data_IF_390844164003
#
_entry.id   IF_390844164003
#
_cell.length_a   1.000
_cell.length_b   1.000
_cell.length_c   1.000
_cell.angle_alpha   90.00
_cell.angle_beta   90.00
_cell.angle_gamma   90.00
#
_symmetry.space_group_name_H-M   'P 1'
#
loop_
_entity.id
_entity.type
_entity.pdbx_description
1 polymer ?
#
# COMPACT_ATOMS: atom_id res chain seq x y z
N UNK A 1 -3.04 5.69 -15.13
CA UNK A 1 -2.89 5.77 -13.80
C UNK A 1 -4.46 5.47 -13.43
N UNK A 2 -4.33 4.38 -12.13
CA UNK A 2 -5.72 4.02 -11.13
C UNK A 2 -5.14 3.82 -10.06
N UNK A 3 -5.42 5.44 -9.10
CA UNK A 3 -4.93 5.58 -7.74
C UNK A 3 -5.84 4.35 -7.04
N UNK A 4 -5.53 3.58 -6.45
CA UNK A 4 -6.50 2.06 -6.21
C UNK A 4 -5.92 2.45 -4.01
N UNK A 5 -7.47 2.66 -3.56
CA UNK A 5 -7.41 2.87 -2.15
C UNK A 5 -8.44 2.10 -1.74
N UNK A 6 -7.81 0.99 -0.44
CA UNK A 6 -8.52 -0.31 0.24
C UNK A 6 -8.99 1.06 0.98
N UNK A 7 -10.45 0.43 1.62
CA UNK A 7 -11.62 1.16 2.27
C UNK A 7 -12.09 0.30 3.34
N UNK A 8 -12.00 0.61 4.84
CA UNK A 8 -12.88 0.11 5.52
C UNK A 8 -13.08 0.54 6.96
N UNK A 9 -14.04 1.76 7.30
CA UNK A 9 -14.23 2.60 8.30
C UNK A 9 -12.77 3.73 8.30
N UNK A 10 -12.47 4.81 7.29
CA UNK A 10 -11.92 5.36 6.77
C UNK A 10 -12.28 6.80 6.83
N UNK A 11 -13.25 7.41 7.37
CA UNK A 11 -13.77 8.81 7.11
C UNK A 11 -13.63 9.37 7.26
N UNK A 12 -12.22 8.93 9.02
CA UNK A 12 -11.62 10.27 9.64
C UNK A 12 -10.35 10.62 8.52
N UNK A 13 -9.84 9.67 7.94
CA UNK A 13 -8.36 9.41 7.11
C UNK A 13 -8.63 10.04 5.46
N UNK A 14 -9.67 9.39 5.05
CA UNK A 14 -9.57 9.53 2.98
C UNK A 14 -9.71 10.63 2.87
N UNK A 15 -10.15 12.24 3.31
CA UNK A 15 -10.54 13.37 2.80
C UNK A 15 -9.68 13.75 2.96
N UNK A 16 -8.18 13.28 3.66
CA UNK A 16 -6.93 14.04 3.62
C UNK A 16 -6.02 13.81 2.18
N UNK A 17 -6.61 12.65 2.11
CA UNK A 17 -5.71 11.73 1.16
C UNK A 17 -6.34 11.77 0.14
N UNK A 18 -7.04 12.07 0.00
CA UNK A 18 -8.02 12.35 -1.48
C UNK A 18 -7.70 14.11 -1.90
N UNK A 19 -7.63 14.61 -1.32
CA UNK A 19 -7.14 15.87 -1.13
C UNK A 19 -5.52 16.03 -1.56
N UNK A 20 -4.61 14.99 -1.09
CA UNK A 20 -3.17 14.80 -1.77
C UNK A 20 -3.29 14.39 -2.88
N UNK A 21 -3.80 13.57 -2.90
CA UNK A 21 -4.11 13.08 -4.20
C UNK A 21 -4.50 13.85 -5.57
N UNK A 22 -5.34 15.15 -5.23
CA UNK A 22 -5.97 16.15 -6.33
C UNK A 22 -4.56 16.99 -6.55
N UNK A 23 -3.60 17.51 -5.05
CA UNK A 23 -2.71 18.23 -5.64
C UNK A 23 -1.53 17.41 -6.22
N UNK A 24 -1.35 16.01 -6.42
CA UNK A 24 -0.64 15.85 -7.83
C UNK A 24 -0.21 16.91 -8.82
N UNK A 25 1.09 16.62 -9.26
CA UNK A 25 1.75 17.91 -10.48
C UNK A 25 0.99 17.16 -11.90
N UNK A 26 0.95 16.04 -11.70
CA UNK A 26 0.30 14.91 -12.81
C UNK A 26 -1.15 14.71 -12.47
N UNK A 27 -2.40 14.74 -13.47
CA UNK A 27 -3.26 14.39 -13.25
C UNK A 27 -4.00 13.50 -14.44
N UNK A 28 -3.08 13.04 -14.88
CA UNK A 28 -3.58 11.47 -15.69
C UNK A 28 -4.04 10.34 -14.83
N UNK A 29 -4.69 10.50 -13.82
CA UNK A 29 -5.59 9.44 -12.93
C UNK A 29 -6.94 9.16 -13.11
N UNK A 30 -7.77 8.23 -12.72
CA UNK A 30 -8.82 8.26 -11.97
C UNK A 30 -8.01 7.39 -10.37
N UNK A 31 -9.70 7.76 -9.54
CA UNK A 31 -9.12 7.15 -8.49
C UNK A 31 -10.09 6.54 -8.05
N UNK A 32 -9.97 5.00 -7.51
CA UNK A 32 -10.88 3.93 -7.40
C UNK A 32 -10.68 3.76 -5.64
N UNK A 33 -11.91 3.54 -4.83
CA UNK A 33 -11.90 3.50 -3.18
C UNK A 33 -12.57 2.04 -3.60
N UNK A 34 -11.97 1.27 -2.99
CA UNK A 34 -12.28 -0.66 -2.92
C UNK A 34 -12.33 -0.55 -1.33
N UNK A 35 -14.27 -0.24 -1.53
CA UNK A 35 -14.73 -0.15 -0.06
C UNK A 35 -15.23 -1.56 1.17
N UNK A 36 -14.84 -1.57 1.95
CA UNK A 36 -14.92 -3.28 2.08
C UNK A 36 -15.94 -3.68 3.27
N UNK A 37 -17.40 -2.60 3.26
CA UNK A 37 -18.67 -3.09 3.95
C UNK A 37 -18.23 -1.48 5.03
N UNK A 38 -17.91 -0.07 4.74
CA UNK A 38 -17.77 0.75 5.62
C UNK A 38 -19.28 1.22 6.22
N UNK A 39 -19.39 1.76 7.37
CA UNK A 39 -20.11 2.13 8.27
C UNK A 39 -20.08 3.90 8.95
N UNK A 40 -19.37 4.69 8.39
CA UNK A 40 -18.95 5.62 9.26
C UNK A 40 -18.95 6.82 8.08
N UNK A 41 -19.32 6.77 6.62
CA UNK A 41 -19.59 7.74 5.68
C UNK A 41 -18.37 7.51 5.10
N UNK A 42 -17.33 6.61 5.02
CA UNK A 42 -15.89 6.47 4.02
C UNK A 42 -16.78 6.55 2.41
N UNK A 43 -17.87 5.87 2.49
CA UNK A 43 -18.27 5.55 0.94
C UNK A 43 -18.83 6.75 -0.04
N UNK A 44 -19.75 7.83 0.88
CA UNK A 44 -20.16 9.18 0.86
C UNK A 44 -18.92 10.11 0.60
N UNK A 45 -17.78 10.19 1.53
CA UNK A 45 -16.99 10.76 1.12
C UNK A 45 -16.24 10.25 -0.26
N UNK A 46 -15.98 9.34 -0.46
CA UNK A 46 -15.15 8.78 -1.86
C UNK A 46 -15.95 9.47 -2.93
N UNK A 47 -17.31 9.25 -2.90
CA UNK A 47 -18.47 9.82 -3.59
C UNK A 47 -18.22 11.10 -4.31
N UNK A 48 -18.45 11.49 -2.86
CA UNK A 48 -18.40 13.79 -3.07
C UNK A 48 -17.15 14.01 -3.55
N UNK A 49 -15.55 12.89 -3.33
CA UNK A 49 -14.88 13.20 -3.91
C UNK A 49 -14.24 12.99 -5.26
N UNK A 50 -15.80 12.48 -6.14
CA UNK A 50 -15.75 11.92 -7.38
C UNK A 50 -15.28 10.60 -8.06
N UNK A 51 -14.48 9.76 -6.67
CA UNK A 51 -14.20 8.65 -6.59
C UNK A 51 -15.26 7.67 -7.36
N UNK A 52 -14.18 6.62 -7.99
CA UNK A 52 -15.18 5.31 -8.11
C UNK A 52 -15.13 4.63 -7.21
N UNK A 53 -16.68 4.42 -6.28
CA UNK A 53 -16.60 3.50 -5.30
C UNK A 53 -16.81 2.20 -6.03
N UNK A 54 -16.37 0.62 -5.47
CA UNK A 54 -16.64 -0.63 -5.58
C UNK A 54 -15.92 -0.76 -3.83
N UNK A 55 -17.59 -1.72 -3.85
CA UNK A 55 -18.18 -2.26 -2.79
C UNK A 55 -18.05 -3.40 -2.62
N UNK A 56 -17.26 -4.33 -1.46
CA UNK A 56 -17.41 -5.76 -1.21
C UNK A 56 -17.33 -5.88 0.53
N UNK A 57 -17.30 -6.98 0.47
CA UNK A 57 -17.19 -7.72 1.62
C UNK A 57 -15.86 -7.54 2.32
N UNK A 58 -15.98 -7.72 3.74
CA UNK A 58 -14.55 -7.67 4.30
C UNK A 58 -13.55 -8.79 4.48
N UNK A 59 -12.88 -9.20 3.53
CA UNK A 59 -12.20 -10.27 2.81
C UNK A 59 -10.67 -10.08 3.69
N UNK A 60 -10.11 -9.53 3.41
CA UNK A 60 -8.98 -8.65 3.85
C UNK A 60 -8.24 -7.30 2.92
N UNK A 61 -6.61 -7.04 3.32
CA UNK A 61 -6.78 -5.35 2.49
C UNK A 61 -6.31 -6.22 1.09
N UNK A 62 -5.61 -7.13 0.94
CA UNK A 62 -5.42 -8.17 -0.15
C UNK A 62 -6.67 -7.89 -1.51
N UNK A 63 -7.88 -8.35 -0.98
CA UNK A 63 -8.99 -8.51 -1.75
C UNK A 63 -9.45 -7.25 -2.12
N UNK A 64 -9.59 -6.59 -1.41
CA UNK A 64 -9.71 -4.80 -1.19
C UNK A 64 -9.05 -4.07 -2.77
N UNK A 65 -7.82 -4.72 -2.37
CA UNK A 65 -6.58 -4.03 -3.68
C UNK A 65 -7.08 -4.76 -4.92
N UNK A 66 -7.18 -6.17 -4.90
CA UNK A 66 -7.70 -6.37 -5.98
C UNK A 66 -8.92 -6.33 -6.70
N UNK A 67 -9.80 -6.09 -5.85
CA UNK A 67 -11.20 -5.76 -6.21
C UNK A 67 -11.10 -4.30 -6.97
N UNK A 68 -10.80 -3.32 -6.17
CA UNK A 68 -9.87 -2.23 -7.21
C UNK A 68 -9.42 -2.15 -8.02
N UNK A 69 -8.45 -3.19 -8.58
CA UNK A 69 -7.35 -3.36 -9.78
C UNK A 69 -8.24 -4.22 -10.48
N UNK A 70 -9.24 -4.41 -10.58
CA UNK A 70 -10.59 -5.61 -11.39
C UNK A 70 -11.17 -4.19 -11.96
N UNK A 71 -11.34 -3.21 -11.41
CA UNK A 71 -12.11 -1.84 -11.32
C UNK A 71 -11.73 -1.05 -12.44
N UNK A 72 -10.08 -1.17 -12.35
CA UNK A 72 -9.38 0.04 -12.96
C UNK A 72 -9.37 -0.22 -14.44
N UNK A 73 -9.00 1.12 -15.11
CA UNK A 73 -9.47 0.91 -16.53
C UNK A 73 -7.38 1.76 -16.73
N UNK A 74 -6.86 2.43 -15.89
CA UNK A 74 -5.31 2.76 -16.44
C UNK A 74 -4.20 1.79 -16.43
N UNK A 75 -3.39 1.77 -17.00
CA UNK A 75 -2.12 0.72 -17.63
C UNK A 75 -1.06 0.30 -16.44
N UNK A 76 -1.22 1.65 -15.42
CA UNK A 76 -0.58 1.42 -14.32
C UNK A 76 -1.35 1.37 -13.07
N UNK A 77 -1.13 0.69 -11.95
CA UNK A 77 -2.02 0.49 -10.73
C UNK A 77 -0.90 1.14 -9.61
N UNK A 78 -1.46 2.81 -9.24
CA UNK A 78 -0.99 2.72 -7.88
C UNK A 78 -1.75 2.59 -6.59
N UNK A 79 -1.12 1.80 -5.87
CA UNK A 79 -1.93 1.40 -4.56
C UNK A 79 -1.22 2.25 -3.08
N UNK A 80 -2.46 2.38 -2.61
CA UNK A 80 -2.24 3.76 -1.59
C UNK A 80 -2.99 3.26 -0.21
N UNK A 81 -2.54 3.14 0.97
CA UNK A 81 -3.47 2.74 2.36
C UNK A 81 -4.42 4.39 2.00
N UNK A 82 -5.72 4.06 2.89
CA UNK A 82 -6.54 5.66 3.16
C UNK A 82 -5.67 6.51 3.92
N UNK A 83 -5.23 6.12 4.94
CA UNK A 83 -4.67 7.15 5.97
C UNK A 83 -2.81 7.44 5.86
N UNK A 84 -2.57 7.38 4.43
CA UNK A 84 -1.61 8.15 3.69
C UNK A 84 -1.43 9.72 3.42
N UNK A 85 -0.51 10.31 3.28
CA UNK A 85 -0.46 11.86 2.92
C UNK A 85 0.68 11.27 1.11
N UNK A 86 0.26 11.89 0.37
CA UNK A 86 1.09 11.83 -0.52
C UNK A 86 1.75 13.28 -0.63
N UNK A 87 3.14 13.27 -1.59
CA UNK A 87 3.96 14.13 -1.89
C UNK A 87 3.44 14.48 -3.25
N UNK A 88 3.63 15.51 -3.48
CA UNK A 88 2.94 16.18 -5.12
C UNK A 88 3.19 15.69 -6.19
N UNK A 89 4.94 14.93 -6.50
CA UNK A 89 5.07 14.41 -7.26
C UNK A 89 5.31 13.21 -7.35
N UNK A 90 4.85 12.74 -6.48
CA UNK A 90 4.60 11.09 -6.29
C UNK A 90 4.05 10.62 -7.76
N UNK A 91 2.94 11.15 -8.05
CA UNK A 91 2.73 10.58 -9.73
C UNK A 91 3.53 10.72 -11.27
N UNK A 92 3.78 11.52 -10.87
CA UNK A 92 5.02 12.30 -12.01
C UNK A 92 6.50 11.45 -11.76
N UNK A 93 6.98 11.12 -10.21
CA UNK A 93 8.20 10.21 -9.94
C UNK A 93 7.72 8.50 -10.84
N UNK A 94 6.75 7.98 -10.36
CA UNK A 94 6.13 6.82 -10.55
C UNK A 94 6.14 6.73 -12.28
N UNK A 95 5.73 7.81 -12.81
CA UNK A 95 5.42 7.53 -14.15
C UNK A 95 7.43 7.79 -15.01
N UNK A 96 8.04 8.16 -14.42
CA UNK A 96 9.36 8.70 -14.69
C UNK A 96 9.87 7.15 -14.29
N UNK A 97 9.73 6.59 -13.00
CA UNK A 97 10.28 5.26 -13.17
C UNK A 97 9.91 4.10 -14.23
N UNK A 98 8.77 4.42 -14.55
CA UNK A 98 8.43 3.54 -15.37
C UNK A 98 8.81 3.85 -16.98
N UNK A 99 9.36 4.63 -17.39
CA UNK A 99 10.37 5.22 -18.70
C UNK A 99 11.09 3.59 -18.76
N UNK A 100 11.51 3.27 -18.00
CA UNK A 100 12.91 2.15 -18.10
C UNK A 100 11.32 1.14 -18.21
N UNK A 101 11.34 0.49 -19.34
CA UNK A 101 10.87 -0.73 -19.49
C UNK A 101 10.88 -2.27 -19.12
N UNK A 102 12.09 -2.19 -18.69
CA UNK A 102 12.32 -3.04 -17.02
C UNK A 102 11.85 -2.93 -16.12
N UNK A 103 10.92 -1.90 -15.12
CA UNK A 103 10.57 -1.96 -14.29
C UNK A 103 9.07 -2.17 -14.66
N UNK A 104 8.51 -2.93 -13.50
CA UNK A 104 7.30 -3.79 -13.51
C UNK A 104 6.41 -3.25 -12.26
N UNK A 105 7.11 -2.66 -11.53
CA UNK A 105 6.82 -2.07 -10.11
C UNK A 105 7.51 -1.59 -9.43
N UNK A 106 7.15 -0.78 -7.55
CA UNK A 106 8.09 -0.39 -7.03
C UNK A 106 7.27 0.19 -5.66
N UNK A 107 8.14 0.61 -4.70
CA UNK A 107 7.46 0.95 -3.95
C UNK A 107 7.98 2.23 -3.39
N UNK A 108 7.60 2.64 -2.46
CA UNK A 108 7.86 4.48 -1.75
C UNK A 108 8.73 4.39 -0.68
N UNK A 109 9.81 5.20 0.04
CA UNK A 109 9.76 5.58 1.14
C UNK A 109 8.50 6.25 1.75
N UNK A 110 8.86 6.29 3.28
CA UNK A 110 7.81 5.90 4.03
C UNK A 110 8.54 6.75 5.74
N UNK A 111 7.16 7.16 5.85
CA UNK A 111 7.48 8.55 7.21
C UNK A 111 6.57 8.61 8.12
N UNK A 112 6.40 8.61 9.25
CA UNK A 112 5.27 8.94 10.24
C UNK A 112 4.56 10.33 10.40
N UNK A 113 3.38 10.54 10.02
CA UNK A 113 2.63 11.97 9.84
C UNK A 113 2.72 12.07 11.58
N UNK A 114 3.35 13.09 11.53
CA UNK A 114 3.15 13.95 13.13
C UNK A 114 4.08 13.11 14.05
N UNK A 115 5.03 12.71 13.56
CA UNK A 115 5.74 10.92 14.63
C UNK A 115 6.38 12.04 15.57
N UNK A 116 6.85 11.08 16.84
CA UNK A 116 7.80 11.64 17.66
C UNK A 116 9.29 11.14 17.09
N UNK A 117 10.30 11.71 17.66
CA UNK A 117 11.87 11.70 16.81
C UNK A 117 12.02 10.21 17.01
N UNK A 118 11.52 9.39 17.77
CA UNK A 118 11.73 7.97 17.51
C UNK A 118 11.12 7.12 16.45
N UNK A 119 9.39 7.59 16.80
CA UNK A 119 9.07 7.21 15.34
C UNK A 119 9.52 7.48 14.04
N UNK A 120 9.99 8.75 14.04
CA UNK A 120 11.21 8.95 12.90
C UNK A 120 12.12 8.42 12.52
N UNK A 121 13.13 7.89 13.81
CA UNK A 121 13.83 7.18 13.65
C UNK A 121 13.65 5.74 12.89
N UNK A 122 12.11 5.10 13.41
CA UNK A 122 11.93 4.15 13.62
C UNK A 122 11.99 3.62 11.57
N UNK A 123 10.85 4.67 11.61
CA UNK A 123 10.58 4.63 9.89
C UNK A 123 11.19 4.93 8.87
N UNK A 124 12.71 6.22 9.55
CA UNK A 124 13.64 5.99 9.04
C UNK A 124 14.65 4.52 8.94
N UNK A 125 14.66 3.89 9.73
CA UNK A 125 15.61 2.21 9.65
C UNK A 125 14.97 1.25 9.21
N UNK A 126 13.27 1.29 8.96
CA UNK A 126 12.56 0.42 8.46
C UNK A 126 12.38 0.55 6.76
N UNK A 127 12.73 2.07 6.42
CA UNK A 127 12.66 3.14 5.05
C UNK A 127 14.01 2.52 4.31
N UNK A 128 15.21 2.41 5.40
CA UNK A 128 16.52 2.08 4.81
C UNK A 128 16.73 0.54 4.33
N UNK A 129 16.04 -0.24 5.11
CA UNK A 129 16.09 -1.47 5.50
C UNK A 129 15.10 -1.99 4.22
N UNK A 130 14.21 -1.41 4.05
CA UNK A 130 13.41 -1.75 2.36
C UNK A 130 13.93 -1.62 1.24
N UNK A 131 15.21 -0.52 1.20
CA UNK A 131 15.19 0.15 0.05
C UNK A 131 16.67 -1.19 -0.19
N UNK A 132 17.68 -1.25 0.78
CA UNK A 132 18.92 -2.17 0.73
C UNK A 132 18.18 -3.85 0.23
N UNK A 133 17.21 -3.85 0.30
CA UNK A 133 16.61 -5.08 0.35
C UNK A 133 16.00 -5.11 -1.15
N UNK A 134 15.68 -4.18 -1.53
CA UNK A 134 15.22 -3.57 -2.76
C UNK A 134 16.17 -4.07 -3.78
N UNK A 135 17.35 -3.42 -3.40
CA UNK A 135 18.65 -3.29 -4.32
C UNK A 135 19.18 -4.32 -5.04
N UNK A 136 19.06 -5.05 -3.41
CA UNK A 136 19.87 -5.90 -3.75
C UNK A 136 18.91 -7.37 -3.91
N UNK A 137 17.85 -6.86 -4.40
CA UNK A 137 17.10 -7.79 -5.61
C UNK A 137 16.66 -8.61 -4.57
N UNK A 138 16.00 -8.25 -3.29
CA UNK A 138 15.26 -8.89 -2.41
C UNK A 138 13.96 -7.95 -2.27
N UNK A 139 13.25 -7.40 -3.20
CA UNK A 139 12.38 -6.26 -2.83
C UNK A 139 11.74 -6.27 -1.84
N UNK A 140 11.45 -5.58 -0.81
CA UNK A 140 10.42 -5.77 0.33
C UNK A 140 9.70 -4.46 -0.01
N UNK A 141 8.30 -4.30 0.64
CA UNK A 141 7.18 -3.62 0.28
C UNK A 141 6.46 -3.57 1.83
N UNK A 142 6.41 -2.66 2.00
CA UNK A 142 5.56 -2.31 3.59
C UNK A 142 4.02 -1.63 3.39
N UNK A 143 3.88 -1.88 1.93
CA UNK A 143 2.15 -1.91 1.70
C UNK A 143 1.44 -0.54 2.10
N UNK A 144 2.57 0.63 1.90
CA UNK A 144 1.58 1.83 2.09
C UNK A 144 1.32 2.68 1.20
N UNK A 145 2.39 2.35 0.12
CA UNK A 145 2.22 2.66 -1.55
C UNK A 145 3.04 2.19 -1.98
N UNK A 146 2.49 1.70 -2.83
CA UNK A 146 3.28 0.86 -3.96
C UNK A 146 2.70 0.83 -5.42
N UNK A 147 3.34 0.83 -6.78
CA UNK A 147 2.70 0.64 -7.97
C UNK A 147 3.36 -0.30 -8.78
N UNK A 148 2.66 -0.67 -9.55
CA UNK A 148 2.85 -2.42 -10.87
C UNK A 148 2.26 -1.75 -12.08
N UNK A 149 2.84 -2.19 -12.88
CA UNK A 149 1.99 -2.00 -14.49
C UNK A 149 0.98 -2.83 -13.89
N UNK A 150 -0.06 -2.58 -14.86
CA UNK A 150 -1.38 -3.89 -14.95
C UNK A 150 -0.60 -4.92 -15.38
N UNK A 151 0.06 -5.19 -16.71
CA UNK A 151 -0.04 -6.21 -17.48
C UNK A 151 1.01 -7.15 -16.47
N UNK A 152 1.67 -6.53 -15.72
CA UNK A 152 2.63 -7.42 -14.70
C UNK A 152 1.69 -7.70 -13.71
N UNK A 153 1.23 -6.77 -13.17
CA UNK A 153 0.15 -7.33 -11.68
C UNK A 153 -0.88 -8.45 -11.91
N UNK A 154 -1.42 -8.23 -12.59
CA UNK A 154 -2.44 -9.18 -14.04
C UNK A 154 -1.75 -10.53 -14.05
N UNK A 155 -0.59 -10.78 -14.67
CA UNK A 155 -0.05 -11.85 -15.08
C UNK A 155 0.60 -12.52 -13.47
N UNK A 156 1.11 -11.47 -12.63
CA UNK A 156 1.26 -12.49 -11.16
C UNK A 156 -0.21 -12.84 -10.99
N UNK A 157 -1.21 -12.84 -11.19
CA UNK A 157 -2.92 -13.11 -10.64
C UNK A 157 -2.87 -11.97 -8.98
N UNK A 158 -2.11 -10.88 -9.24
CA UNK A 158 -2.47 -10.00 -8.26
C UNK A 158 -2.06 -10.52 -6.81
N UNK A 159 -2.82 -9.78 -5.52
CA UNK A 159 -2.16 -10.03 -4.31
C UNK A 159 -3.06 -11.47 -3.70
N UNK A 160 -2.38 -12.52 -2.71
CA UNK A 160 -2.56 -13.11 -2.81
C UNK A 160 -3.86 -12.82 -1.04
N UNK A 161 -5.01 -13.13 -1.70
CA UNK A 161 -6.27 -13.32 -0.74
C UNK A 161 -6.45 -13.83 0.63
N UNK A 162 -5.62 -14.69 0.16
CA UNK A 162 -5.74 -15.63 1.60
C UNK A 162 -4.47 -15.59 2.47
N UNK A 163 -3.74 -13.86 2.55
CA UNK A 163 -3.06 -13.65 3.14
C UNK A 163 -3.46 -12.41 3.62
N UNK A 164 -3.63 -12.11 4.80
CA UNK A 164 -3.65 -10.89 5.56
C UNK A 164 -2.67 -9.91 6.58
N UNK A 165 -1.25 -10.59 6.15
CA UNK A 165 -0.24 -9.53 6.50
C UNK A 165 0.10 -10.15 5.21
N UNK A 166 2.01 -9.44 4.64
CA UNK A 166 2.69 -9.59 3.81
C UNK A 166 2.10 -10.47 2.35
N UNK A 167 1.01 -9.60 1.91
CA UNK A 167 0.58 -9.90 0.70
C UNK A 167 1.39 -9.08 -0.26
N UNK A 168 1.40 -8.06 0.25
CA UNK A 168 2.40 -6.70 -0.34
C UNK A 168 3.45 -6.96 -0.82
N UNK A 169 4.29 -7.74 0.49
CA UNK A 169 6.10 -8.25 0.51
C UNK A 169 5.97 -9.07 -0.99
N UNK A 170 4.55 -10.29 -1.03
CA UNK A 170 4.48 -11.42 -1.33
C UNK A 170 4.76 -11.42 -2.99
N UNK A 171 3.73 -10.07 -3.66
CA UNK A 171 3.63 -9.88 -4.94
C UNK A 171 4.68 -9.05 -5.41
N UNK A 172 5.71 -8.54 -4.67
CA UNK A 172 6.74 -7.67 -4.51
C UNK A 172 7.92 -8.60 -5.14
N UNK A 173 8.03 -10.21 -4.23
CA UNK A 173 8.84 -11.22 -4.07
C UNK A 173 8.88 -11.44 -5.41
N UNK A 174 7.14 -12.24 -5.71
CA UNK A 174 7.23 -12.91 -7.02
C UNK A 174 7.22 -11.70 -8.39
N UNK A 175 7.37 -10.60 -7.76
CA UNK A 175 7.85 -9.78 -9.55
C UNK A 175 9.09 -10.15 -9.73
N UNK A 176 9.87 -10.26 -9.36
CA UNK A 176 11.47 -10.33 -9.69
C UNK A 176 11.54 -11.61 -10.66
N UNK A 177 10.60 -12.42 -11.01
CA UNK A 177 10.00 -13.24 -12.46
C UNK A 177 9.92 -12.59 -13.45
N UNK A 178 9.29 -11.30 -13.02
CA UNK A 178 8.99 -10.57 -14.61
C UNK A 178 9.50 -9.58 -15.09
N UNK A 179 10.39 -8.68 -14.24
CA UNK A 179 11.00 -7.77 -14.36
C UNK A 179 11.88 -7.02 -13.05
N UNK A 180 11.61 -5.76 -13.14
CA UNK A 180 12.69 -5.03 -11.90
C UNK A 180 11.39 -4.71 -11.27
N UNK A 181 11.27 -4.76 -9.83
CA UNK A 181 11.37 -3.91 -8.69
C UNK A 181 11.72 -2.82 -8.01
N UNK A 182 11.51 -1.72 -8.00
CA UNK A 182 12.51 -0.43 -7.32
C UNK A 182 11.59 -0.14 -6.60
N UNK A 183 12.95 0.76 -5.80
CA UNK A 183 12.31 1.63 -4.74
C UNK A 183 12.17 2.87 -4.88
N UNK A 184 11.72 3.64 -5.21
CA UNK A 184 11.29 5.17 -4.99
C UNK A 184 12.18 5.87 -3.83
N UNK A 185 12.74 7.06 -4.11
CA UNK A 185 13.13 7.91 -2.64
C UNK A 185 12.12 8.87 -2.23
N UNK A 186 11.00 8.57 -2.55
CA UNK A 186 9.77 9.80 -2.20
C UNK A 186 8.96 9.15 -1.24
N UNK A 187 9.08 10.35 -0.25
CA UNK A 187 8.24 10.05 1.04
C UNK A 187 7.01 10.05 1.15
N UNK A 188 5.84 9.09 1.35
CA UNK A 188 4.77 9.24 1.93
C UNK A 188 4.60 9.17 3.09
N UNK A 189 3.69 10.39 3.64
CA UNK A 189 3.47 10.00 5.06
C UNK A 189 2.48 9.01 5.37
N UNK A 190 2.22 8.37 6.39
CA UNK A 190 1.70 7.58 7.16
C UNK A 190 1.09 7.09 8.36
N UNK A 191 -0.07 7.18 9.15
CA UNK A 191 -0.83 7.33 10.65
C UNK A 191 -0.02 6.40 11.39
N UNK A 192 0.54 6.76 12.40
CA UNK A 192 0.93 6.08 13.71
C UNK A 192 -0.11 5.25 14.41
N UNK A 193 -1.34 5.01 13.78
CA UNK A 193 -2.74 5.04 14.90
C UNK A 193 -2.36 3.39 14.88
N UNK A 194 -1.81 2.39 13.82
CA UNK A 194 -1.80 1.02 14.40
C UNK A 194 -0.87 0.77 15.41
N UNK A 195 0.18 1.28 15.40
CA UNK A 195 1.57 1.44 16.56
C UNK A 195 1.08 1.75 17.72
N UNK A 196 0.18 3.23 17.95
CA UNK A 196 -0.29 3.52 19.00
C UNK A 196 -1.34 2.87 19.56
N UNK A 197 -2.22 2.47 18.60
CA UNK A 197 -3.45 1.24 19.28
C UNK A 197 -2.80 -0.15 19.72
N UNK A 198 -1.83 -0.59 19.15
CA UNK A 198 -1.31 -1.56 19.59
C UNK A 198 -0.40 -2.32 20.50
N UNK A 199 0.83 -1.27 20.23
CA UNK A 199 1.70 -1.09 20.98
C UNK A 199 3.10 -1.59 19.70
N UNK A 200 4.21 -0.57 20.41
CA UNK A 200 5.26 -0.55 19.22
C UNK A 200 5.95 -2.08 19.41
N UNK A 201 6.18 -2.56 20.46
CA UNK A 201 6.61 -3.91 20.40
C UNK A 201 5.92 -5.14 19.66
N UNK A 202 4.29 -5.11 19.63
CA UNK A 202 3.45 -5.94 19.32
C UNK A 202 3.82 -5.94 17.66
N UNK A 203 3.59 -4.76 17.03
CA UNK A 203 3.33 -4.15 16.07
C UNK A 203 5.00 -4.63 15.02
N UNK A 204 5.92 -4.53 15.68
CA UNK A 204 7.51 -4.66 15.15
C UNK A 204 7.90 -5.94 15.36
N UNK A 205 7.57 -6.65 16.89
CA UNK A 205 8.17 -7.96 16.87
C UNK A 205 6.86 -9.58 16.29
N UNK A 206 5.96 -9.26 16.16
CA UNK A 206 4.97 -9.78 15.99
C UNK A 206 4.41 -9.91 14.82
N UNK A 207 3.63 -8.55 14.20
CA UNK A 207 3.17 -8.03 13.26
C UNK A 207 3.87 -7.93 11.81
N UNK A 208 5.45 -7.42 12.27
CA UNK A 208 6.03 -7.35 10.66
C UNK A 208 7.60 -8.31 10.88
N UNK A 209 7.99 -8.34 12.16
CA UNK A 209 9.27 -9.89 12.19
C UNK A 209 9.04 -10.91 11.86
N UNK A 210 8.04 -11.23 12.66
CA UNK A 210 7.83 -12.67 13.16
C UNK A 210 7.17 -12.99 11.74
N UNK A 211 6.13 -12.25 11.47
CA UNK A 211 5.22 -12.87 10.05
C UNK A 211 6.21 -12.56 9.26
N UNK A 212 7.52 -12.00 8.97
CA UNK A 212 7.99 -11.73 7.67
C UNK A 212 9.20 -13.45 7.78
N UNK A 213 9.56 -13.64 9.12
CA UNK A 213 10.26 -14.96 9.37
C UNK A 213 9.48 -16.29 8.91
N UNK A 214 8.19 -15.96 9.39
CA UNK A 214 7.25 -16.95 9.02
C UNK A 214 6.98 -16.90 7.24
N UNK A 215 6.81 -15.82 6.51
CA UNK A 215 6.57 -16.09 5.03
C UNK A 215 7.77 -16.24 4.69
N UNK A 216 9.31 -16.56 5.18
CA UNK A 216 10.32 -16.87 4.26
C UNK A 216 10.32 -18.32 4.04
N UNK A 217 10.07 -18.65 5.85
CA UNK A 217 10.02 -20.09 6.01
C UNK A 217 8.84 -21.24 5.13
N UNK A 218 7.69 -20.73 5.44
CA UNK A 218 6.40 -21.24 4.61
C UNK A 218 5.96 -21.01 3.39
N UNK A 219 6.00 -19.76 2.66
CA UNK A 219 5.78 -19.13 1.84
C UNK A 219 4.16 -18.80 2.11
N UNK A 220 3.84 -18.83 3.11
CA UNK A 220 2.42 -18.39 4.17
C UNK A 220 2.84 -17.36 5.16
N UNK A 221 2.18 -16.34 5.54
CA UNK A 221 1.58 -15.87 6.59
C UNK A 221 0.22 -16.40 7.83
N UNK A 222 0.33 -17.00 9.09
CA UNK A 222 -0.44 -17.34 9.85
C UNK A 222 -1.39 -16.27 10.00
N UNK A 223 -3.11 -16.43 9.12
CA UNK A 223 -4.05 -15.41 8.87
C UNK A 223 -5.34 -15.26 10.05
N UNK A 224 -5.04 -16.43 11.07
CA UNK A 224 -5.75 -16.45 12.51
C UNK A 224 -5.23 -15.34 13.45
N UNK A 225 -3.78 -15.84 13.61
CA UNK A 225 -3.30 -14.90 14.96
C UNK A 225 -3.02 -13.47 14.81
N UNK A 226 -2.73 -12.90 13.92
CA UNK A 226 -2.07 -11.66 12.90
C UNK A 226 -3.56 -10.70 12.30
N UNK A 227 -5.03 -11.40 12.58
CA UNK A 227 -6.07 -10.67 12.44
C UNK A 227 -5.72 -8.92 12.96
N UNK A 228 -5.58 -8.36 12.27
CA UNK A 228 -5.52 -6.30 12.59
C UNK A 228 -7.11 -6.20 12.81
N UNK A 229 -6.80 -6.03 14.34
CA UNK A 229 -8.25 -5.54 14.83
C UNK A 229 -8.50 -4.42 14.23
N UNK A 230 -9.46 -3.97 13.75
CA UNK A 230 -9.57 -2.40 13.43
C UNK A 230 -8.82 -1.23 14.88
N UNK A 231 -8.11 -0.57 14.04
CA UNK A 231 -7.68 0.62 14.82
C UNK A 231 -9.01 1.54 15.09
N UNK A 232 -9.74 1.55 16.29
CA UNK A 232 -10.75 2.68 16.39
C UNK A 232 -10.33 4.28 16.06
#
# INVERSE_FOLDING_TARGET
MSVIVPTWNEARYLPRLLESVRAQTVHAFEVIVADSGSMDGTVNIARAAGATVVQGERKGPGEGRNRGARAAIGDVFLFVDADCLLPPALVERVFAALEDRTVIGGSTAFAPENGTRFEHVLFRAATAYQRVMTECGFPHNAGYCFFFRRAAFTRLGGLREDMLLNETHDIAMRSRSLGRFVFLPVVVETSMRRFRTYGYARTIFAEYIASTLIYYVTGRTPSERFRPKPAR
#
